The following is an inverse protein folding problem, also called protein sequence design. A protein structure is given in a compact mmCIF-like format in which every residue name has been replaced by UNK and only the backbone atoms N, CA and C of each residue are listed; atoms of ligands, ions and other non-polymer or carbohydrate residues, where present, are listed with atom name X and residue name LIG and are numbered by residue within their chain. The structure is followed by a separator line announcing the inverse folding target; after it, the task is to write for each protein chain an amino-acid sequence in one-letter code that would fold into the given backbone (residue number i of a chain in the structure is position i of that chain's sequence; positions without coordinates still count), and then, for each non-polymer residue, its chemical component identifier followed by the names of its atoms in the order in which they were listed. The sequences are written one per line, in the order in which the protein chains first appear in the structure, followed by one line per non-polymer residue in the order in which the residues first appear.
data_IF_807307117148
#
_entry.id   IF_807307117148
#
_cell.length_a   1.000
_cell.length_b   1.000
_cell.length_c   1.000
_cell.angle_alpha   90.00
_cell.angle_beta   90.00
_cell.angle_gamma   90.00
#
_symmetry.space_group_name_H-M   'P 1'
#
loop_
_entity.id
_entity.type
_entity.pdbx_description
1 polymer ?
#
# COMPACT_ATOMS: atom_id res chain seq x y z
N UNK A 1 9.51 -18.48 -1.49
CA UNK A 1 10.39 -17.75 -1.64
C UNK A 1 10.40 -17.17 -3.17
N UNK A 2 10.45 -17.72 -4.24
CA UNK A 2 9.62 -17.11 -5.15
C UNK A 2 8.65 -16.25 -6.05
N UNK A 3 7.43 -16.77 -4.92
CA UNK A 3 6.40 -15.47 -5.06
C UNK A 3 6.94 -13.94 -4.19
N UNK A 4 7.66 -14.26 -3.53
CA UNK A 4 8.23 -13.42 -2.72
C UNK A 4 8.81 -12.28 -3.72
N UNK A 5 9.63 -13.17 -4.30
CA UNK A 5 10.37 -12.32 -5.22
C UNK A 5 9.87 -11.90 -6.60
N UNK A 6 8.99 -12.35 -6.91
CA UNK A 6 8.37 -12.16 -8.25
C UNK A 6 7.26 -10.97 -7.72
N UNK A 7 6.82 -11.09 -6.74
CA UNK A 7 5.33 -9.64 -6.24
C UNK A 7 6.78 -8.36 -5.73
N UNK A 8 7.84 -9.04 -5.16
CA UNK A 8 8.56 -7.61 -4.76
C UNK A 8 9.33 -7.25 -6.25
N UNK A 9 9.80 -7.70 -7.68
CA UNK A 9 9.98 -7.25 -8.54
C UNK A 9 8.58 -6.80 -9.61
N UNK A 10 7.88 -6.97 -9.10
CA UNK A 10 7.02 -6.60 -9.66
C UNK A 10 5.90 -5.02 -9.56
N UNK A 11 6.18 -5.07 -7.96
CA UNK A 11 5.58 -4.11 -7.27
C UNK A 11 6.81 -3.01 -7.27
N UNK A 12 7.87 -3.43 -7.47
CA UNK A 12 9.29 -2.31 -7.83
C UNK A 12 9.19 -1.77 -9.05
N UNK A 13 9.17 -2.65 -9.94
CA UNK A 13 8.85 -2.46 -11.68
C UNK A 13 7.61 -1.27 -11.77
N UNK A 14 6.22 -1.87 -11.46
CA UNK A 14 5.16 -1.07 -11.51
C UNK A 14 5.36 -0.02 -10.98
N UNK A 15 5.82 -0.12 -9.71
CA UNK A 15 6.05 1.73 -9.13
C UNK A 15 6.53 2.32 -9.92
N UNK A 16 8.16 2.35 -10.39
CA UNK A 16 9.04 2.85 -11.37
C UNK A 16 8.50 3.24 -12.63
N UNK A 17 7.46 2.55 -13.27
CA UNK A 17 6.80 2.79 -14.80
C UNK A 17 5.89 3.94 -14.10
N UNK A 18 4.81 3.80 -13.35
CA UNK A 18 3.75 4.66 -12.76
C UNK A 18 4.35 6.13 -12.69
N UNK A 19 5.61 5.77 -12.09
CA UNK A 19 6.48 7.30 -11.90
C UNK A 19 7.02 7.60 -13.09
N UNK A 20 7.31 6.98 -14.14
CA UNK A 20 7.84 7.24 -15.20
C UNK A 20 6.80 8.20 -16.16
N UNK A 21 5.59 7.40 -15.98
CA UNK A 21 4.36 7.44 -17.21
C UNK A 21 3.49 9.12 -16.30
N UNK A 22 3.33 8.71 -15.07
CA UNK A 22 2.49 9.89 -14.52
C UNK A 22 2.98 10.61 -13.39
N UNK A 23 4.58 10.30 -13.03
CA UNK A 23 5.40 11.53 -12.60
C UNK A 23 5.03 10.98 -10.88
N UNK A 24 4.93 11.76 -9.98
CA UNK A 24 4.86 11.84 -8.50
C UNK A 24 2.87 11.38 -8.45
N UNK A 25 2.29 11.67 -9.02
CA UNK A 25 0.91 11.26 -8.58
C UNK A 25 0.62 10.17 -8.00
N UNK A 26 0.49 9.82 -6.64
CA UNK A 26 -0.57 8.48 -6.45
C UNK A 26 -1.99 8.58 -6.63
N UNK A 27 -2.36 7.73 -7.67
CA UNK A 27 -3.55 7.25 -7.92
C UNK A 27 -3.63 5.86 -7.27
N UNK A 28 -2.52 4.73 -7.38
CA UNK A 28 -2.51 3.12 -6.72
C UNK A 28 -1.22 3.28 -6.20
N UNK A 29 -1.85 2.87 -5.26
CA UNK A 29 -0.55 1.84 -4.14
C UNK A 29 0.12 0.73 -4.39
N UNK A 30 0.77 0.47 -5.77
CA UNK A 30 1.23 -0.72 -6.10
C UNK A 30 1.48 -1.65 -5.37
N UNK A 31 3.33 -1.10 -4.42
CA UNK A 31 3.57 -1.68 -3.27
C UNK A 31 2.94 -2.45 -2.03
N UNK A 32 1.82 -1.47 -1.52
CA UNK A 32 1.01 -1.91 -0.48
C UNK A 32 -0.02 -3.21 -1.32
N UNK A 33 -0.52 -2.94 -2.14
CA UNK A 33 -1.30 -3.97 -2.92
C UNK A 33 -0.43 -5.37 -3.14
N UNK A 34 0.48 -5.12 -3.95
CA UNK A 34 1.07 -6.22 -3.56
C UNK A 34 1.62 -7.06 -2.53
N UNK A 35 1.99 -6.56 -1.41
CA UNK A 35 2.49 -6.45 0.23
C UNK A 35 1.11 -7.54 0.53
N UNK A 36 -0.27 -6.59 0.11
CA UNK A 36 -1.44 -7.52 0.50
C UNK A 36 -1.69 -9.00 -0.28
N UNK A 37 -1.64 -8.51 -1.21
CA UNK A 37 -1.28 -10.29 -2.25
C UNK A 37 -0.27 -10.88 -1.37
N UNK A 38 0.95 -10.65 -1.72
CA UNK A 38 2.09 -11.25 -1.02
C UNK A 38 1.09 -12.23 0.44
N UNK A 39 0.52 -11.43 1.22
CA UNK A 39 0.82 -12.05 2.71
C UNK A 39 -0.62 -13.01 2.24
N UNK A 40 -1.45 -12.61 1.58
CA UNK A 40 -2.37 -13.55 1.36
C UNK A 40 -2.48 -14.53 0.45
N UNK A 41 -1.38 -14.62 -0.39
CA UNK A 41 -1.29 -15.67 -1.01
C UNK A 41 -0.10 -17.04 -0.24
N UNK A 42 1.16 -15.85 0.32
CA UNK A 42 2.19 -16.89 0.65
C UNK A 42 2.70 -16.43 2.23
N UNK A 43 1.56 -16.05 2.99
CA UNK A 43 1.57 -16.08 4.48
C UNK A 43 2.24 -14.25 4.63
N UNK A 44 2.49 -14.36 6.16
CA UNK A 44 2.42 -13.39 7.11
C UNK A 44 4.02 -12.25 6.67
N UNK A 45 5.03 -14.10 7.06
CA UNK A 45 6.54 -13.37 6.34
C UNK A 45 6.14 -13.08 4.83
N UNK A 46 5.95 -13.66 4.18
CA UNK A 46 6.05 -12.88 2.71
C UNK A 46 5.71 -11.59 2.49
N UNK A 47 4.17 -11.40 3.06
CA UNK A 47 3.62 -9.96 3.11
C UNK A 47 4.26 -8.83 3.68
N UNK A 48 5.23 -9.24 4.78
CA UNK A 48 6.06 -8.38 5.28
C UNK A 48 7.14 -8.27 4.61
N UNK A 49 7.85 -9.12 3.79
CA UNK A 49 9.13 -8.76 3.06
C UNK A 49 8.43 -8.17 2.12
N UNK A 50 7.39 -8.48 1.79
CA UNK A 50 7.22 -7.81 0.17
C UNK A 50 7.15 -6.34 0.14
N UNK A 51 6.34 -6.26 1.63
CA UNK A 51 6.03 -4.61 2.16
C UNK A 51 7.21 -3.71 2.09
N UNK A 52 7.83 -4.65 2.77
CA UNK A 52 9.10 -3.52 3.01
C UNK A 52 10.54 -3.64 1.98
N UNK A 53 10.25 -4.62 1.49
CA UNK A 53 11.21 -4.53 0.05
C UNK A 53 11.02 -3.92 -1.04
N UNK A 54 9.56 -3.51 -1.21
CA UNK A 54 9.30 -3.12 -2.33
C UNK A 54 9.70 -1.23 -2.29
N UNK A 55 9.23 -0.72 -1.10
CA UNK A 55 9.09 0.42 -0.93
C UNK A 55 10.77 0.89 -0.67
N UNK A 56 11.82 0.47 0.14
CA UNK A 56 13.13 0.45 0.28
C UNK A 56 13.75 0.26 -1.18
N UNK A 57 13.48 -0.66 -2.17
CA UNK A 57 14.36 -0.65 -3.06
C UNK A 57 13.65 0.35 -4.40
N UNK A 58 12.19 0.58 -4.48
CA UNK A 58 11.93 1.66 -5.18
C UNK A 58 12.57 2.89 -4.98
N UNK A 59 12.14 3.57 -3.63
CA UNK A 59 12.91 4.38 -3.11
C UNK A 59 14.21 4.66 -3.37
N UNK A 60 15.21 3.76 -3.51
CA UNK A 60 16.53 3.66 -3.76
C UNK A 60 17.02 4.23 -5.04
N UNK A 61 15.65 3.69 -5.96
CA UNK A 61 15.98 4.54 -7.27
C UNK A 61 14.76 5.85 -7.66
N UNK A 62 13.83 5.91 -6.75
CA UNK A 62 13.24 7.43 -6.75
C UNK A 62 13.89 8.99 -6.01
N UNK A 63 14.53 8.66 -4.59
CA UNK A 63 15.14 9.31 -3.83
C UNK A 63 14.57 8.54 -2.69
N UNK A 64 15.60 8.33 -1.15
CA UNK A 64 15.42 7.73 -0.15
C UNK A 64 14.97 8.97 0.63
N UNK A 65 14.35 8.99 1.29
CA UNK A 65 13.63 9.83 2.33
C UNK A 65 13.33 9.35 3.80
N UNK A 66 12.68 10.03 4.52
CA UNK A 66 12.33 9.85 5.98
C UNK A 66 11.33 9.10 6.28
N UNK A 67 10.01 9.23 4.99
CA UNK A 67 8.82 8.84 4.06
C UNK A 67 9.13 7.22 4.29
N UNK A 68 10.38 6.78 3.06
CA UNK A 68 10.89 5.27 3.09
C UNK A 68 10.57 4.44 4.36
N UNK A 69 10.87 4.63 5.68
CA UNK A 69 10.90 4.45 6.13
C UNK A 69 9.82 3.61 7.39
N UNK A 70 8.61 5.08 7.22
CA UNK A 70 7.34 4.98 7.48
C UNK A 70 6.49 4.37 6.56
N UNK A 71 6.68 4.38 5.39
CA UNK A 71 5.96 3.97 4.18
C UNK A 71 6.08 2.18 3.90
N UNK A 72 7.77 1.90 4.24
CA UNK A 72 7.93 0.50 3.84
C UNK A 72 7.37 -0.30 5.24
N UNK A 73 7.84 0.32 6.35
CA UNK A 73 7.41 -0.43 7.92
C UNK A 73 5.58 -0.46 7.51
N UNK A 74 5.31 0.34 7.35
CA UNK A 74 3.50 0.50 7.38
C UNK A 74 2.74 -0.52 6.44
N UNK A 75 3.43 -0.77 5.63
CA UNK A 75 3.38 -1.91 3.94
C UNK A 75 3.68 -2.81 4.90
N UNK A 76 4.83 -3.47 5.31
CA UNK A 76 5.42 -4.39 5.68
C UNK A 76 4.22 -5.01 6.74
N UNK A 77 4.19 -4.07 7.88
CA UNK A 77 2.97 -4.56 8.93
C UNK A 77 1.37 -5.16 8.11
N UNK A 78 1.12 -4.12 7.35
CA UNK A 78 -0.36 -4.32 6.70
C UNK A 78 -0.19 -5.67 5.92
N UNK A 79 0.85 -6.23 4.83
CA UNK A 79 1.25 -7.05 4.43
C UNK A 79 1.13 -8.70 4.96
N UNK A 80 1.75 -8.07 6.17
CA UNK A 80 1.81 -9.17 7.27
C UNK A 80 0.68 -9.72 7.59
N UNK A 81 -0.20 -8.66 8.08
CA UNK A 81 -1.46 -8.79 8.78
C UNK A 81 -2.39 -9.55 7.71
N UNK A 82 -2.22 -9.44 6.50
CA UNK A 82 -3.38 -9.93 5.32
C UNK A 82 -2.66 -11.81 5.01
N UNK A 83 -1.15 -11.66 5.59
CA UNK A 83 -1.30 -13.69 5.65
C UNK A 83 -1.93 -14.14 6.35
N UNK A 84 -3.15 -13.62 7.92
CA UNK A 84 -4.17 -14.45 8.39
C UNK A 84 -5.30 -14.29 8.03
N UNK A 85 -5.74 -13.54 6.78
CA UNK A 85 -6.98 -13.41 5.84
C UNK A 85 -6.77 -14.14 5.04
N UNK A 86 -6.02 -15.37 4.76
CA UNK A 86 -6.12 -16.29 3.48
C UNK A 86 -7.80 -17.00 3.50
N UNK A 87 -8.28 -17.29 4.72
CA UNK A 87 -9.50 -18.02 4.20
C UNK A 87 -10.77 -16.86 4.09
N UNK A 88 -10.68 -15.39 3.50
CA UNK A 88 -11.69 -14.91 3.10
C UNK A 88 -11.68 -15.19 1.69
N UNK A 89 -12.72 -15.28 1.22
CA UNK A 89 -13.32 -15.35 -0.23
C UNK A 89 -14.39 -14.26 -0.78
N UNK A 90 -14.83 -14.03 -0.25
CA UNK A 90 -16.23 -12.89 -0.36
C UNK A 90 -15.13 -11.78 -1.57
N UNK A 91 -15.49 -11.53 -2.88
CA UNK A 91 -14.76 -10.66 -3.27
C UNK A 91 -15.15 -8.93 -2.33
N UNK A 92 -16.46 -8.66 -2.32
CA UNK A 92 -16.67 -7.36 -1.32
C UNK A 92 -16.07 -7.43 0.28
N UNK A 93 -15.94 -8.67 0.99
CA UNK A 93 -14.82 -8.57 2.21
C UNK A 93 -13.39 -8.59 1.75
N UNK A 94 -13.07 -8.82 0.60
CA UNK A 94 -11.76 -8.60 -0.04
C UNK A 94 -11.33 -7.09 -0.46
N UNK A 95 -12.06 -6.55 -0.79
CA UNK A 95 -12.55 -5.24 -1.22
C UNK A 95 -12.35 -3.98 0.02
N UNK A 96 -13.54 -4.21 0.93
CA UNK A 96 -13.67 -3.57 2.18
C UNK A 96 -12.60 -3.99 3.00
N UNK A 97 -12.06 -5.07 3.15
CA UNK A 97 -10.57 -5.58 4.40
C UNK A 97 -9.51 -4.55 3.25
N UNK A 98 -9.76 -4.57 2.02
CA UNK A 98 -7.94 -3.78 1.15
C UNK A 98 -8.70 -2.01 1.47
N UNK A 99 -9.11 -1.97 1.02
CA UNK A 99 -9.91 -0.55 1.62
C UNK A 99 -9.36 0.21 2.63
N UNK A 100 -10.28 -0.50 3.77
CA UNK A 100 -9.56 -0.16 5.29
C UNK A 100 -7.92 -0.09 5.48
N UNK A 101 -7.44 -1.25 5.07
CA UNK A 101 -5.84 -1.63 5.41
C UNK A 101 -5.59 -0.53 4.67
N UNK A 102 -5.47 -0.24 3.07
CA UNK A 102 -4.99 1.19 2.51
C UNK A 102 -5.22 2.22 3.41
N UNK A 103 -6.60 2.75 3.70
CA UNK A 103 -6.66 4.21 4.59
C UNK A 103 -6.32 4.20 6.00
N UNK A 104 -6.30 3.07 6.56
CA UNK A 104 -4.89 2.57 7.69
C UNK A 104 -3.48 2.91 7.81
N UNK A 105 -3.25 3.00 6.39
CA UNK A 105 -1.61 2.67 5.87
C UNK A 105 -1.38 4.29 5.64
N UNK A 106 -2.09 4.94 4.93
CA UNK A 106 -2.09 6.21 4.52
C UNK A 106 -2.23 7.24 5.70
N UNK A 107 -3.51 7.10 6.55
CA UNK A 107 -3.55 7.72 7.76
C UNK A 107 -2.54 7.50 9.11
N UNK A 108 -1.63 6.10 8.85
CA UNK A 108 -0.33 5.86 9.85
C UNK A 108 0.49 6.54 9.02
N UNK A 109 1.30 6.68 7.90
CA UNK A 109 2.50 6.78 7.37
C UNK A 109 2.07 8.18 7.00
N UNK A 110 1.00 8.96 7.16
CA UNK A 110 0.89 10.67 7.36
C UNK A 110 0.68 11.32 8.52
N UNK A 111 0.32 10.65 10.17
CA UNK A 111 0.55 11.17 11.08
C UNK A 111 1.88 10.87 11.36
N UNK A 112 2.86 9.62 11.09
CA UNK A 112 4.14 9.30 11.43
C UNK A 112 4.78 10.59 10.93
N UNK A 113 4.68 10.92 9.64
CA UNK A 113 4.91 12.10 8.64
C UNK A 113 4.98 13.56 9.56
N UNK A 114 3.67 13.65 9.59
CA UNK A 114 3.70 15.17 10.14
C UNK A 114 4.29 15.66 11.55
N UNK A 115 4.13 13.84 12.59
CA UNK A 115 4.61 13.38 13.57
C UNK A 115 6.11 14.17 14.06
N UNK A 116 6.66 13.59 12.91
CA UNK A 116 8.21 14.14 12.60
C UNK A 116 8.24 15.88 11.89
N UNK A 117 7.80 16.00 11.08
CA UNK A 117 8.05 17.59 10.66
C UNK A 117 7.00 18.54 11.39
N UNK A 118 5.98 18.45 12.46
CA UNK A 118 5.43 19.44 12.68
C UNK A 118 5.91 19.54 14.23
N UNK A 119 7.41 18.89 14.90
CA UNK A 119 7.81 19.37 16.08
C UNK A 119 6.65 19.48 16.71
N UNK A 120 6.58 20.62 18.12
CA UNK A 120 5.78 20.47 18.86
C UNK A 120 4.33 20.63 18.93
N UNK A 121 4.03 20.40 17.65
CA UNK A 121 2.39 20.59 17.73
C UNK A 121 1.67 19.91 18.16
N UNK A 122 0.32 19.82 18.99
CA UNK A 122 -0.49 19.09 19.62
C UNK A 122 -0.69 17.31 18.86
N UNK A 123 -0.96 16.37 19.99
CA UNK A 123 -1.20 15.08 18.85
C UNK A 123 -2.42 15.18 17.90
N UNK A 124 -3.52 16.27 18.65
CA UNK A 124 -4.88 16.59 17.87
C UNK A 124 -4.81 17.22 16.74
N UNK A 125 -3.49 18.50 16.86
CA UNK A 125 -3.07 19.51 15.74
C UNK A 125 -2.76 18.21 14.26
N UNK A 126 -1.50 17.05 14.64
CA UNK A 126 -1.02 16.24 13.83
C UNK A 126 -2.33 15.33 13.35
N UNK A 127 -2.80 14.82 14.14
CA UNK A 127 -4.33 14.31 13.50
C UNK A 127 -5.57 14.93 12.40
N UNK A 128 -5.60 15.89 12.85
CA UNK A 128 -6.38 16.84 12.21
C UNK A 128 -5.89 17.06 10.95
N UNK A 129 -4.88 17.83 10.76
CA UNK A 129 -3.63 17.91 9.06
C UNK A 129 -3.83 16.36 8.84
N UNK A 130 -3.42 15.34 9.06
CA UNK A 130 -3.32 14.65 8.88
C UNK A 130 -4.88 13.31 7.97
N UNK A 131 -5.97 14.00 8.93
CA UNK A 131 -7.44 13.34 8.25
C UNK A 131 -7.72 14.26 6.94
N UNK A 132 -6.91 15.74 7.28
CA UNK A 132 -7.42 16.86 5.98
C UNK A 132 -7.03 16.32 5.14
N UNK A 133 -5.63 15.68 5.02
CA UNK A 133 -4.91 15.40 3.78
C UNK A 133 -5.12 14.66 2.74
N UNK A 134 -6.32 13.89 3.72
CA UNK A 134 -6.56 12.48 2.88
C UNK A 134 -7.50 13.04 1.74
N UNK A 135 -8.56 14.02 2.60
CA UNK A 135 -9.49 14.50 1.33
C UNK A 135 -8.98 15.35 0.35
N UNK A 136 -8.01 16.65 0.55
CA UNK A 136 -7.90 17.46 0.30
C UNK A 136 -6.60 17.48 -0.86
N UNK A 137 -6.27 17.34 -1.96
CA UNK A 137 -4.99 16.99 -2.78
C UNK A 137 -4.26 18.17 -2.61
N UNK A 138 -2.61 17.77 -2.18
CA UNK A 138 -1.67 18.92 -1.84
C UNK A 138 -1.24 18.97 -3.32
N UNK A 139 -0.40 20.32 -3.14
CA UNK A 139 0.34 20.88 -4.42
C UNK A 139 -0.52 20.67 -5.74
N UNK A 140 -1.79 21.02 -5.79
CA UNK A 140 -2.53 21.35 -7.14
C UNK A 140 -2.90 20.05 -7.63
N UNK A 141 -2.83 18.86 -6.75
CA UNK A 141 -3.25 17.14 -7.58
C UNK A 141 -4.79 17.68 -7.57
N UNK A 142 -5.00 16.64 -8.58
CA UNK A 142 -6.38 16.64 -9.31
C UNK A 142 -7.21 15.46 -7.94
N UNK A 143 -8.38 15.81 -8.41
CA UNK A 143 -9.53 14.99 -7.23
C UNK A 143 -9.20 13.41 -7.09
N UNK A 144 -8.91 12.65 -8.24
CA UNK A 144 -8.51 11.08 -8.38
C UNK A 144 -6.75 11.39 -7.46
N UNK A 145 -6.17 11.90 -7.46
CA UNK A 145 -5.43 11.74 -6.62
C UNK A 145 -5.91 11.71 -5.06
N UNK A 146 -6.88 12.16 -4.47
CA UNK A 146 -6.85 12.16 -2.98
C UNK A 146 -7.45 10.92 -2.90
N UNK A 147 -6.94 11.10 -1.19
CA UNK A 147 -6.86 9.08 -0.68
C UNK A 147 -7.96 8.65 -0.84
N UNK A 148 -9.44 8.65 -0.62
CA UNK A 148 -10.20 7.79 -1.07
C UNK A 148 -10.33 7.04 -2.48
N UNK A 149 -10.05 7.91 -3.77
CA UNK A 149 -9.98 7.30 -4.68
C UNK A 149 -8.92 6.39 -4.77
N UNK A 150 -7.55 6.87 -4.26
CA UNK A 150 -6.55 5.89 -4.40
C UNK A 150 -6.26 4.80 -3.75
N UNK A 151 -6.97 4.65 -2.64
CA UNK A 151 -7.59 3.86 -1.68
C UNK A 151 -8.40 2.84 -2.61
N UNK A 152 -9.64 3.32 -2.98
CA UNK A 152 -10.47 2.46 -3.70
C UNK A 152 -9.65 1.18 -5.03
N UNK A 153 -8.88 2.11 -5.61
CA UNK A 153 -8.68 1.87 -6.66
C UNK A 153 -7.38 0.73 -6.22
N UNK A 154 -6.62 0.88 -5.32
CA UNK A 154 -5.72 -0.15 -4.88
C UNK A 154 -6.40 -0.92 -3.73
N UNK A 155 -7.66 -1.15 -3.37
CA UNK A 155 -8.08 -2.24 -3.22
C UNK A 155 -8.95 -2.51 -4.05
N UNK A 156 -9.32 -2.03 -5.41
CA UNK A 156 -10.03 -2.89 -6.54
C UNK A 156 -8.52 -3.96 -6.56
N UNK A 157 -7.33 -3.15 -7.21
CA UNK A 157 -6.30 -4.30 -7.35
C UNK A 157 -6.03 -5.21 -6.88
N UNK A 158 -5.74 -5.35 -5.40
CA UNK A 158 -6.01 -6.40 -4.68
C UNK A 158 -7.00 -7.30 -4.70
N UNK A 159 -7.59 -6.70 -4.40
CA UNK A 159 -9.21 -7.63 -4.54
C UNK A 159 -9.21 -8.76 -5.40
N UNK A 160 -9.00 -8.10 -6.75
CA UNK A 160 -9.10 -8.78 -8.38
C UNK A 160 -7.87 -9.72 -8.40
N UNK A 161 -6.75 -9.05 -8.02
CA UNK A 161 -5.58 -10.16 -8.10
C UNK A 161 -5.52 -11.25 -7.16
N UNK A 162 -6.00 -11.26 -5.89
CA UNK A 162 -6.22 -12.12 -5.20
C UNK A 162 -6.97 -13.08 -5.98
N UNK A 163 -8.53 -12.78 -5.72
CA UNK A 163 -9.67 -13.63 -6.40
C UNK A 163 -8.90 -14.52 -7.92
N UNK A 164 -8.50 -13.42 -8.90
CA UNK A 164 -7.68 -14.37 -10.16
C UNK A 164 -6.79 -15.19 -9.92
N UNK A 165 -5.42 -14.74 -8.99
CA UNK A 165 -5.03 -16.24 -8.68
C UNK A 165 -5.12 -17.50 -7.90
N UNK A 166 -6.57 -16.92 -6.95
CA UNK A 166 -6.96 -18.41 -6.30
C UNK A 166 -7.59 -18.81 -7.83
N UNK A 167 -8.25 -18.26 -8.77
CA UNK A 167 -9.39 -19.33 -9.93
C UNK A 167 -8.38 -20.08 -10.61
N UNK A 168 -7.13 -19.50 -10.52
CA UNK A 168 -5.93 -20.41 -11.55
C UNK A 168 -5.33 -21.33 -10.81
N UNK A 169 -5.06 -21.04 -9.35
CA UNK A 169 -4.65 -22.13 -8.31
C UNK A 169 -5.39 -23.15 -8.38
N UNK A 170 -6.65 -22.34 -7.84
CA UNK A 170 -7.78 -23.76 -7.31
C UNK A 170 -8.08 -24.55 -8.43
N UNK A 171 -7.81 -24.47 -10.04
CA UNK A 171 -8.18 -25.00 -11.18
C UNK A 171 -6.99 -25.67 -11.63
N UNK A 172 -5.91 -25.92 -10.97
CA UNK A 172 -4.46 -26.36 -11.43
C UNK A 172 -4.50 -27.44 -9.80
N UNK A 173 -5.24 -27.39 -9.13
CA UNK A 173 -5.08 -28.66 -7.68
C UNK A 173 -6.55 -29.55 -7.90
#
# INVERSE_FOLDING_TARGET
MAVTSVLTGSAVTFRLLKHAVAGPVQFVNLPLSMAMVAGYLAGPASGFTVGLASFILSDMLLGLGVWTIYDALASALVGMAWGYLRGVECGATLFTLSYLSALAYDLATSVAFYSTFMGAASPLTVLTVAVTGLFVPVAGGSLYAVGPVTEALTALLTSVVVRRVRQVVGEAA
#
